data_IF_519887299358
#
_entry.id   IF_519887299358
#
_cell.length_a   1.000
_cell.length_b   1.000
_cell.length_c   1.000
_cell.angle_alpha   90.00
_cell.angle_beta   90.00
_cell.angle_gamma   90.00
#
_symmetry.space_group_name_H-M   'P 1'
#
loop_
_entity.id
_entity.type
_entity.pdbx_description
1 polymer ?
#
# COMPACT_ATOMS: atom_id res chain seq x y z
N UNK A 1 -5.90 -8.13 -9.06
CA UNK A 1 -6.64 -6.52 -8.91
C UNK A 1 -7.39 -6.21 -10.19
N UNK A 2 -8.47 -6.01 -9.61
CA UNK A 2 -10.09 -5.40 -10.55
C UNK A 2 -9.56 -4.08 -11.69
N UNK A 3 -8.37 -3.50 -10.97
CA UNK A 3 -8.04 -1.46 -11.45
C UNK A 3 -8.04 -2.40 -13.03
N UNK A 4 -8.81 -1.69 -13.72
CA UNK A 4 -9.05 -1.26 -14.99
C UNK A 4 -9.14 -0.07 -15.61
N UNK A 5 -9.54 0.29 -14.79
CA UNK A 5 -10.20 2.30 -15.27
C UNK A 5 -9.57 2.93 -14.43
N UNK A 6 -8.53 4.33 -15.45
CA UNK A 6 -8.56 5.49 -14.95
C UNK A 6 -9.34 6.57 -14.07
N UNK A 7 -10.31 6.24 -13.33
CA UNK A 7 -11.13 6.50 -12.23
C UNK A 7 -10.23 6.64 -11.09
N UNK A 8 -9.46 5.19 -10.36
CA UNK A 8 -8.94 5.31 -9.32
C UNK A 8 -7.21 5.85 -9.09
N UNK A 9 -6.94 6.30 -10.24
CA UNK A 9 -5.90 7.13 -10.30
C UNK A 9 -6.60 9.25 -9.88
N UNK A 10 -8.21 9.40 -9.87
CA UNK A 10 -8.45 9.99 -9.39
C UNK A 10 -9.21 10.39 -7.95
N UNK A 11 -8.58 9.37 -7.19
CA UNK A 11 -9.11 9.08 -5.89
C UNK A 11 -7.98 9.72 -5.40
N UNK A 12 -8.22 10.21 -3.37
CA UNK A 12 -7.40 10.82 -2.89
C UNK A 12 -7.18 9.35 -2.13
N UNK A 13 -6.15 8.82 -2.04
CA UNK A 13 -6.71 7.47 -1.09
C UNK A 13 -6.16 7.56 0.03
N UNK A 14 -5.63 9.02 0.17
CA UNK A 14 -4.69 9.13 1.48
C UNK A 14 -6.05 9.37 2.90
N UNK A 15 -7.31 9.61 2.17
CA UNK A 15 -8.98 9.63 2.98
C UNK A 15 -9.74 8.46 3.47
N UNK A 16 -9.84 7.75 4.41
CA UNK A 16 -10.32 7.35 4.66
C UNK A 16 -12.15 6.91 4.76
N UNK A 17 -12.50 5.83 4.46
CA UNK A 17 -13.99 6.22 3.88
C UNK A 17 -14.45 5.24 2.68
N UNK A 18 -15.94 5.95 2.15
CA UNK A 18 -16.20 5.51 0.84
C UNK A 18 -15.65 6.39 0.15
N UNK A 19 -14.95 6.05 -1.21
CA UNK A 19 -14.82 7.15 -2.30
C UNK A 19 -15.96 7.23 -3.02
N UNK A 20 -16.80 8.58 -3.65
CA UNK A 20 -18.00 8.66 -3.81
C UNK A 20 -17.76 8.11 -5.07
N UNK A 21 -16.89 8.64 -6.07
CA UNK A 21 -16.81 7.83 -7.65
C UNK A 21 -16.58 6.40 -7.75
N UNK A 22 -16.18 5.87 -7.20
CA UNK A 22 -16.06 4.42 -7.18
C UNK A 22 -16.41 3.51 -6.79
N UNK A 23 -17.27 4.03 -5.11
CA UNK A 23 -17.31 3.32 -4.28
C UNK A 23 -16.53 2.36 -3.44
N UNK A 24 -15.33 2.66 -3.55
CA UNK A 24 -14.23 1.91 -3.09
C UNK A 24 -14.26 2.28 -1.36
N UNK A 25 -14.34 1.15 -0.83
CA UNK A 25 -13.67 1.40 0.55
C UNK A 25 -12.41 1.69 1.25
N UNK A 26 -12.05 2.77 1.65
CA UNK A 26 -10.35 3.04 1.78
C UNK A 26 -10.14 3.20 3.43
N UNK A 27 -9.05 2.47 3.65
CA UNK A 27 -8.59 2.61 4.93
C UNK A 27 -7.26 2.50 5.49
N UNK A 28 -6.60 3.55 5.77
CA UNK A 28 -5.03 3.10 5.92
C UNK A 28 -4.63 3.37 7.03
N UNK A 29 -3.60 2.67 7.45
CA UNK A 29 -3.02 2.27 9.35
C UNK A 29 -1.68 2.55 8.94
N UNK A 30 -1.24 3.84 9.57
CA UNK A 30 0.44 4.35 9.33
C UNK A 30 0.92 2.96 10.51
N UNK A 31 2.27 2.56 9.59
CA UNK A 31 3.58 1.57 10.53
C UNK A 31 4.20 2.62 11.29
N UNK A 32 4.33 3.81 11.10
CA UNK A 32 5.20 4.78 11.89
C UNK A 32 5.58 5.96 11.45
N UNK A 33 5.96 6.90 11.65
CA UNK A 33 6.93 8.48 11.17
C UNK A 33 8.35 8.23 11.29
N UNK A 34 8.78 8.19 10.22
CA UNK A 34 10.43 8.18 10.00
C UNK A 34 10.97 9.37 9.53
N UNK A 35 11.15 10.12 10.86
CA UNK A 35 12.06 11.76 10.74
C UNK A 35 13.10 11.01 10.21
N UNK A 36 13.25 12.26 8.74
CA UNK A 36 13.81 12.52 7.90
C UNK A 36 14.84 13.65 9.10
N UNK A 37 16.26 13.45 9.29
CA UNK A 37 17.30 13.87 10.24
C UNK A 37 17.45 15.21 10.43
N UNK A 38 16.89 16.08 9.34
CA UNK A 38 17.06 17.51 8.41
C UNK A 38 15.63 18.37 8.69
N UNK A 39 15.95 19.47 9.47
CA UNK A 39 15.01 20.16 9.86
C UNK A 39 13.79 20.94 8.68
N UNK A 40 13.82 20.38 7.47
CA UNK A 40 12.99 20.96 6.20
C UNK A 40 12.52 20.02 5.07
N UNK A 41 12.73 18.55 5.37
CA UNK A 41 12.37 17.37 4.85
C UNK A 41 10.84 16.95 5.52
N UNK A 42 9.74 16.28 4.02
CA UNK A 42 8.57 15.92 4.83
C UNK A 42 9.54 14.59 5.50
N UNK A 43 8.45 14.26 6.53
CA UNK A 43 8.94 12.73 7.55
C UNK A 43 8.37 11.57 6.40
N UNK A 44 9.18 10.48 6.34
CA UNK A 44 8.33 9.47 5.85
C UNK A 44 7.31 8.43 6.46
N UNK A 45 5.90 8.41 5.92
CA UNK A 45 5.33 7.62 6.62
C UNK A 45 4.52 6.21 5.90
N UNK A 46 5.47 5.43 6.34
CA UNK A 46 4.98 3.94 6.08
C UNK A 46 3.51 3.97 6.23
N UNK A 47 2.70 3.07 5.69
CA UNK A 47 1.75 2.63 6.01
C UNK A 47 1.13 1.29 5.13
N UNK A 48 0.13 0.50 5.83
CA UNK A 48 -1.03 0.24 4.70
C UNK A 48 -2.50 0.66 4.33
N UNK A 49 -3.11 0.53 3.52
CA UNK A 49 -3.71 0.88 2.79
C UNK A 49 -4.69 -0.72 2.56
N UNK A 50 -5.87 -0.42 3.10
CA UNK A 50 -6.87 -1.28 2.36
C UNK A 50 -7.26 -1.13 0.95
N UNK A 51 -7.62 -1.55 -0.35
CA UNK A 51 -8.20 -1.33 -1.12
C UNK A 51 -9.11 -3.33 -1.78
N UNK A 52 -10.21 -2.84 -1.84
CA UNK A 52 -11.22 -4.07 -1.63
C UNK A 52 -11.30 -4.48 -3.54
N UNK A 53 -10.55 -3.60 -4.47
CA UNK A 53 -10.37 -4.57 -5.61
C UNK A 53 -8.62 -4.77 -5.88
N UNK A 54 -8.27 -5.03 -4.73
CA UNK A 54 -6.99 -5.53 -4.74
C UNK A 54 -7.08 -7.00 -4.09
N UNK A 55 -6.30 -8.02 -4.59
CA UNK A 55 -6.25 -9.85 -4.15
C UNK A 55 -4.95 -9.94 -3.35
N UNK A 56 -4.02 -9.28 -3.95
CA UNK A 56 -2.88 -9.88 -3.68
C UNK A 56 -2.88 -9.19 -2.03
N UNK A 57 -1.89 -10.23 -1.28
CA UNK A 57 -1.68 -9.96 0.06
C UNK A 57 0.17 -9.64 -0.07
N UNK A 58 0.46 -8.50 0.27
CA UNK A 58 1.67 -7.67 -0.03
C UNK A 58 2.52 -7.80 1.83
N UNK A 59 1.96 -8.85 2.59
CA UNK A 59 2.01 -9.48 3.75
C UNK A 59 1.37 -8.87 5.10
N UNK A 60 0.24 -8.68 5.07
CA UNK A 60 -0.40 -7.94 5.86
C UNK A 60 -2.03 -8.19 5.63
N UNK A 61 -2.09 -9.30 4.66
CA UNK A 61 -3.21 -9.75 4.38
C UNK A 61 -3.74 -9.53 3.14
N UNK A 62 -5.06 -10.01 2.57
CA UNK A 62 -5.51 -9.69 0.87
C UNK A 62 -6.18 -8.41 1.49
N UNK A 63 -6.09 -7.53 0.25
CA UNK A 63 -6.48 -6.36 -0.20
C UNK A 63 -5.62 -5.55 0.80
N UNK A 64 -4.80 -5.96 1.57
CA UNK A 64 -4.23 -4.71 2.41
C UNK A 64 -2.20 -4.76 1.71
N UNK A 65 -2.58 -3.07 1.21
CA UNK A 65 -1.10 -2.65 0.04
C UNK A 65 -0.25 -2.12 1.34
N UNK A 66 1.22 -2.47 0.68
CA UNK A 66 1.85 -1.10 1.44
C UNK A 66 1.83 -0.06 0.87
N UNK A 67 1.74 1.15 0.93
CA UNK A 67 2.23 2.54 0.87
C UNK A 67 3.07 2.88 -0.09
N UNK A 68 3.43 1.90 -0.71
CA UNK A 68 4.98 1.99 -1.28
C UNK A 68 5.43 1.84 -2.70
N UNK A 69 6.36 2.44 -3.38
CA UNK A 69 5.95 2.53 -4.71
C UNK A 69 6.67 0.90 -5.37
N UNK A 70 5.90 0.35 -6.65
CA UNK A 70 6.00 -0.89 -6.08
C UNK A 70 5.94 -0.74 -8.31
N UNK A 71 6.35 -1.80 -8.78
CA UNK A 71 5.63 -2.41 -9.92
C UNK A 71 5.23 -3.94 -10.20
N UNK A 72 4.03 -3.83 -10.80
CA UNK A 72 3.29 -5.27 -10.95
C UNK A 72 3.25 -5.63 -11.88
N UNK A 73 3.52 -7.20 -12.48
CA UNK A 73 3.05 -7.52 -13.76
C UNK A 73 1.95 -8.31 -13.86
N UNK A 74 0.54 -7.73 -14.82
CA UNK A 74 -0.81 -8.17 -14.49
C UNK A 74 -0.25 -7.82 -15.69
N UNK A 75 -0.92 -9.90 -16.39
CA UNK A 75 -1.26 -10.10 -17.88
C UNK A 75 -0.53 -9.87 -18.53
N UNK A 76 0.88 -9.95 -18.78
CA UNK A 76 1.67 -9.53 -19.18
C UNK A 76 1.93 -8.04 -19.29
N UNK A 77 1.57 -6.92 -18.48
CA UNK A 77 2.10 -5.46 -18.97
C UNK A 77 2.46 -5.17 -17.68
N UNK A 78 3.23 -4.19 -17.45
CA UNK A 78 3.95 -3.51 -16.36
C UNK A 78 3.01 -2.43 -15.78
N UNK A 79 2.45 -2.58 -14.28
CA UNK A 79 1.84 -1.67 -13.71
C UNK A 79 2.32 -0.82 -12.43
N UNK A 80 3.16 0.59 -12.96
CA UNK A 80 3.86 1.21 -11.90
C UNK A 80 2.66 1.64 -10.82
N UNK A 81 2.76 0.81 -9.45
CA UNK A 81 1.94 1.64 -8.41
C UNK A 81 2.91 2.86 -7.74
N UNK A 82 2.24 4.18 -7.30
CA UNK A 82 2.88 4.87 -6.23
C UNK A 82 2.41 4.80 -4.44
N UNK A 83 3.42 4.98 -3.79
CA UNK A 83 3.03 4.83 -2.52
C UNK A 83 1.87 6.05 -2.05
N UNK A 84 1.61 6.99 -3.04
CA UNK A 84 0.27 8.19 -2.78
C UNK A 84 -1.20 7.09 -3.25
N UNK A 85 -0.71 5.54 -3.88
CA UNK A 85 -1.74 4.79 -4.20
C UNK A 85 -2.27 5.19 -5.93
N UNK A 86 -1.47 6.25 -7.03
CA UNK A 86 -1.81 6.24 -8.32
C UNK A 86 -1.21 4.95 -9.25
N UNK A 87 -2.00 4.61 -9.76
CA UNK A 87 -1.50 3.30 -10.57
C UNK A 87 -0.76 4.15 -12.10
N UNK A 88 -0.23 3.47 -13.20
CA UNK A 88 -0.14 3.78 -14.07
C UNK A 88 0.67 2.96 -15.26
N UNK A 89 -0.31 2.59 -15.87
CA UNK A 89 0.10 1.67 -17.07
C UNK A 89 1.56 2.05 -18.06
N UNK A 90 2.44 1.07 -17.44
CA UNK A 90 4.29 1.60 -18.59
C UNK A 90 3.86 0.71 -19.66
N UNK A 91 4.17 1.71 -20.65
CA UNK A 91 4.08 1.89 -22.54
C UNK A 91 5.40 0.99 -22.64
N UNK A 92 5.40 0.49 -23.74
CA UNK A 92 6.52 -0.42 -24.20
C UNK A 92 7.22 0.36 -24.82
N UNK A 93 6.82 1.68 -25.49
CA UNK A 93 7.50 2.40 -26.15
C UNK A 93 8.83 3.68 -25.47
N UNK A 94 9.85 2.97 -26.21
CA UNK A 94 11.05 3.69 -25.04
C UNK A 94 11.74 5.02 -25.55
N UNK A 95 12.07 5.95 -25.20
CA UNK A 95 12.74 7.45 -25.89
C UNK A 95 14.24 7.20 -24.88
N UNK A 96 14.84 7.04 -26.27
CA UNK A 96 16.46 7.16 -25.82
C UNK A 96 16.83 8.58 -24.58
N UNK A 97 17.11 7.55 -23.40
CA UNK A 97 18.10 8.86 -22.72
C UNK A 97 20.13 8.86 -23.21
N UNK A 98 20.66 9.77 -23.28
CA UNK A 98 21.99 10.00 -23.64
C UNK A 98 22.51 8.92 -21.93
N UNK A 99 23.63 8.12 -22.33
CA UNK A 99 24.23 7.65 -21.41
C UNK A 99 23.45 6.81 -20.60
N UNK A 100 23.08 5.60 -21.04
CA UNK A 100 22.16 4.23 -19.77
C UNK A 100 21.00 4.30 -19.08
N UNK A 101 19.75 4.73 -20.18
CA UNK A 101 18.37 4.26 -19.43
C UNK A 101 17.68 4.60 -20.84
N UNK A 102 16.06 4.65 -20.44
CA UNK A 102 14.99 4.88 -20.83
C UNK A 102 14.18 5.59 -20.33
N UNK A 103 13.84 6.78 -20.59
CA UNK A 103 12.19 7.58 -19.90
C UNK A 103 11.31 6.39 -20.04
N UNK A 104 10.47 6.50 -19.39
CA UNK A 104 9.03 5.18 -19.17
C UNK A 104 8.67 6.56 -19.31
N UNK A 105 7.43 6.40 -20.38
CA UNK A 105 6.12 6.72 -21.14
C UNK A 105 4.74 6.10 -20.04
N UNK A 106 4.00 6.65 -19.63
CA UNK A 106 3.04 5.95 -18.82
C UNK A 106 1.73 6.44 -20.05
N UNK A 107 0.63 5.55 -19.08
CA UNK A 107 -0.47 5.80 -19.73
C UNK A 107 -1.37 6.68 -19.12
N UNK A 108 -1.75 7.52 -19.51
CA UNK A 108 -2.77 8.24 -18.88
C UNK A 108 -2.51 8.89 -17.37
N UNK A 109 -0.77 9.25 -17.18
CA UNK A 109 -0.66 11.05 -16.64
C UNK A 109 -0.69 11.74 -17.44
N UNK A 110 -1.93 12.41 -16.15
CA UNK A 110 -2.51 13.50 -16.30
C UNK A 110 -1.36 14.89 -16.09
N UNK A 111 -0.87 14.43 -15.09
CA UNK A 111 0.22 15.83 -14.07
C UNK A 111 0.90 15.01 -14.22
N UNK A 112 2.11 15.97 -14.99
CA UNK A 112 3.75 15.69 -14.83
C UNK A 112 4.39 16.00 -13.69
N UNK A 113 3.96 15.62 -12.62
CA UNK A 113 4.51 16.00 -10.97
C UNK A 113 5.96 14.84 -10.79
N UNK A 114 6.17 13.89 -11.62
CA UNK A 114 7.18 12.93 -11.77
C UNK A 114 7.33 12.51 -13.11
N UNK A 115 8.89 12.05 -12.84
CA UNK A 115 9.23 11.57 -14.64
C UNK A 115 9.62 10.02 -14.45
N UNK A 116 10.19 8.71 -14.70
CA UNK A 116 10.42 7.73 -14.54
C UNK A 116 11.38 7.30 -15.57
N UNK A 117 12.16 6.83 -15.35
CA UNK A 117 13.48 6.24 -16.34
C UNK A 117 13.70 5.21 -15.38
N UNK A 118 13.96 4.23 -16.57
CA UNK A 118 14.50 2.48 -16.30
C UNK A 118 15.49 2.16 -17.09
N UNK A 119 16.67 1.63 -16.16
CA UNK A 119 18.10 1.67 -16.29
C UNK A 119 18.33 0.09 -16.38
N UNK A 120 19.40 -0.57 -17.00
CA UNK A 120 19.94 -1.76 -16.51
C UNK A 120 19.83 -2.31 -15.01
N UNK A 121 19.35 -3.69 -15.26
CA UNK A 121 19.04 -4.50 -13.64
C UNK A 121 17.73 -4.33 -13.86
N UNK A 122 16.62 -4.14 -14.06
CA UNK A 122 15.30 -3.65 -13.83
C UNK A 122 15.44 -2.35 -13.03
N UNK A 123 16.16 -1.82 -12.68
CA UNK A 123 15.98 -0.12 -11.86
C UNK A 123 15.14 0.46 -12.29
N UNK A 124 14.10 0.93 -12.17
CA UNK A 124 13.30 1.70 -12.18
C UNK A 124 13.31 2.95 -11.54
N UNK A 125 13.44 4.15 -11.97
CA UNK A 125 13.80 5.56 -10.64
C UNK A 125 12.84 6.55 -11.52
N UNK A 126 12.20 6.75 -9.83
CA UNK A 126 10.99 7.61 -10.14
C UNK A 126 11.33 8.99 -9.76
N UNK A 127 10.99 10.08 -10.49
CA UNK A 127 12.19 11.54 -10.27
C UNK A 127 10.86 12.25 -9.67
N UNK A 128 10.45 12.86 -8.37
CA UNK A 128 9.60 13.83 -8.32
C UNK A 128 9.74 15.59 -8.66
N UNK A 129 8.88 16.18 -8.72
CA UNK A 129 9.36 17.42 -9.14
C UNK A 129 10.26 18.19 -7.31
N UNK A 130 9.73 17.92 -6.96
CA UNK A 130 10.09 17.99 -4.94
C UNK A 130 11.26 17.97 -5.35
N UNK A 131 12.25 16.96 -5.58
CA UNK A 131 13.85 16.52 -5.60
C UNK A 131 13.83 14.92 -4.79
N UNK A 132 12.35 14.71 -4.52
CA UNK A 132 12.36 13.11 -4.24
C UNK A 132 12.70 12.29 -5.38
N UNK A 133 13.84 11.22 -4.96
CA UNK A 133 13.98 9.96 -5.80
C UNK A 133 13.30 8.88 -5.19
N UNK A 134 12.72 8.01 -5.80
CA UNK A 134 12.24 6.64 -5.65
C UNK A 134 13.11 5.29 -6.70
N UNK A 135 13.56 4.41 -6.12
CA UNK A 135 14.49 3.43 -6.58
C UNK A 135 13.53 2.17 -6.54
N UNK A 136 13.21 1.65 -7.33
CA UNK A 136 12.32 0.22 -7.85
C UNK A 136 13.28 -0.89 -8.54
N UNK A 137 13.47 -1.74 -7.22
CA UNK A 137 14.00 -2.99 -8.14
C UNK A 137 13.45 -4.14 -7.67
N UNK A 138 13.33 -5.32 -9.17
CA UNK A 138 12.83 -6.27 -8.89
C UNK A 138 11.33 -6.59 -8.57
N UNK A 139 10.46 -4.93 -8.77
CA UNK A 139 9.33 -4.76 -8.36
C UNK A 139 9.04 -4.04 -7.19
N UNK A 140 9.83 -3.89 -6.49
CA UNK A 140 9.94 -3.61 -4.96
C UNK A 140 10.75 -2.21 -4.79
N UNK A 141 9.88 -1.10 -3.45
CA UNK A 141 10.60 -0.23 -3.61
C UNK A 141 12.40 -0.25 -2.93
N UNK A 142 12.90 -0.30 -3.38
CA UNK A 142 14.85 -0.73 -2.83
C UNK A 142 14.77 0.71 -2.26
N UNK A 143 14.73 1.93 -2.53
CA UNK A 143 15.50 2.75 -1.94
C UNK A 143 14.47 4.84 -2.05
N UNK A 144 14.71 5.70 -0.88
CA UNK A 144 14.32 6.57 -1.06
C UNK A 144 14.68 7.45 -1.41
N UNK A 145 15.36 8.46 -1.64
CA UNK A 145 16.70 9.40 -1.64
C UNK A 145 15.89 11.03 -1.99
N UNK A 146 15.99 11.59 -0.45
CA UNK A 146 15.78 13.00 -0.28
C UNK A 146 16.99 13.54 -1.25
N UNK A 147 16.08 15.60 -1.19
CA UNK A 147 17.11 16.20 -1.89
C UNK A 147 18.44 16.55 -1.33
N UNK A 148 18.44 16.00 -0.21
CA UNK A 148 18.98 16.64 0.83
C UNK A 148 20.69 15.47 1.11
N UNK A 149 20.23 14.62 0.59
CA UNK A 149 21.23 13.20 0.28
C UNK A 149 20.93 12.47 1.46
N UNK A 150 19.96 12.19 2.19
CA UNK A 150 19.38 11.41 3.37
C UNK A 150 18.52 10.45 2.34
N UNK A 151 18.84 9.11 2.52
CA UNK A 151 18.67 7.84 1.97
C UNK A 151 17.80 6.58 3.33
N UNK A 152 16.73 6.36 2.42
CA UNK A 152 16.33 5.26 3.37
C UNK A 152 16.25 3.82 2.63
N UNK A 153 16.51 2.73 2.77
CA UNK A 153 16.87 1.63 2.24
C UNK A 153 15.67 0.61 2.72
N UNK A 154 15.47 0.17 1.45
CA UNK A 154 14.44 -0.90 1.96
C UNK A 154 14.37 -2.30 1.82
N UNK A 155 14.23 -2.96 2.58
CA UNK A 155 14.83 -4.75 2.66
C UNK A 155 14.18 -5.54 2.69
N UNK A 156 13.66 -6.82 1.96
CA UNK A 156 12.47 -7.53 1.69
C UNK A 156 13.18 -9.38 1.74
N UNK A 157 12.09 -9.59 2.32
CA UNK A 157 13.20 -11.60 2.18
C UNK A 157 11.09 -11.88 1.75
N UNK A 158 11.63 -13.12 0.58
CA UNK A 158 10.86 -13.64 0.39
C UNK A 158 9.02 -12.96 -0.21
N UNK A 159 9.75 -11.66 -0.62
CA UNK A 159 8.70 -10.39 -1.29
C UNK A 159 8.11 -9.51 -0.36
N UNK A 160 8.14 -9.98 1.11
CA UNK A 160 7.59 -9.00 2.11
C UNK A 160 8.80 -8.05 2.73
N UNK A 161 8.22 -6.59 3.33
CA UNK A 161 8.98 -6.31 3.59
C UNK A 161 9.57 -6.64 4.81
N UNK A 162 11.07 -6.59 5.17
CA UNK A 162 11.63 -7.11 6.55
C UNK A 162 12.23 -5.90 7.91
N UNK A 163 12.77 -4.68 6.52
CA UNK A 163 12.73 -3.58 7.62
C UNK A 163 13.59 -2.38 6.90
N UNK A 164 12.82 -1.00 7.20
CA UNK A 164 13.51 0.49 6.62
C UNK A 164 14.75 0.94 7.23
N UNK A 165 15.85 0.81 6.39
CA UNK A 165 17.19 1.34 7.39
C UNK A 165 17.52 2.96 6.41
N UNK A 166 18.10 3.53 7.31
CA UNK A 166 19.08 5.03 7.29
C UNK A 166 20.43 4.49 7.05
N UNK A 167 21.13 5.50 5.96
CA UNK A 167 22.63 5.51 5.41
C UNK A 167 23.40 5.53 6.80
N UNK A 168 22.61 5.60 8.17
CA UNK A 168 23.33 6.46 9.45
C UNK A 168 23.57 4.82 10.31
N UNK A 169 22.79 3.88 9.26
CA UNK A 169 23.00 2.16 10.36
C UNK A 169 21.85 2.19 11.31
N UNK A 170 20.99 3.00 11.39
CA UNK A 170 19.71 2.86 12.18
C UNK A 170 18.60 2.16 11.20
N UNK A 171 17.64 1.51 11.74
CA UNK A 171 16.65 0.96 11.26
C UNK A 171 15.47 1.37 12.13
N UNK A 172 15.11 2.18 11.49
CA UNK A 172 13.79 2.79 11.89
C UNK A 172 12.58 2.47 12.04
N UNK A 173 12.58 1.35 11.28
CA UNK A 173 11.30 0.34 10.90
C UNK A 173 11.58 -1.42 10.47
N UNK A 174 11.24 -1.58 11.54
CA UNK A 174 11.49 -3.12 11.42
C UNK A 174 10.34 -4.10 11.19
N UNK A 175 10.13 -5.29 10.32
CA UNK A 175 8.76 -6.29 10.67
C UNK A 175 9.35 -7.07 10.59
N UNK A 176 8.76 -8.03 11.54
CA UNK A 176 8.43 -9.57 11.70
C UNK A 176 7.46 -10.48 11.12
N UNK A 177 7.74 -11.67 10.72
CA UNK A 177 6.69 -12.14 10.59
C UNK A 177 6.76 -13.25 11.06
N UNK A 178 5.95 -13.86 12.64
CA UNK A 178 5.61 -14.96 12.40
C UNK A 178 4.65 -15.94 12.28
N UNK A 179 5.14 -17.54 10.91
CA UNK A 179 4.72 -18.19 10.32
C UNK A 179 4.71 -19.46 10.93
N UNK A 180 4.68 -19.24 12.20
CA UNK A 180 4.91 -20.96 12.77
C UNK A 180 3.16 -21.98 12.47
N UNK A 181 2.37 -20.90 12.99
CA UNK A 181 1.17 -21.42 12.39
C UNK A 181 0.91 -20.75 11.17
N UNK A 182 0.42 -21.85 10.39
CA UNK A 182 0.07 -21.13 8.93
C UNK A 182 -1.77 -20.86 8.55
N UNK A 183 -2.50 -21.15 10.24
CA UNK A 183 -3.48 -20.39 10.06
C UNK A 183 -3.82 -19.19 10.50
N UNK A 184 -2.76 -19.02 11.65
CA UNK A 184 -2.70 -17.72 12.06
C UNK A 184 -1.39 -17.12 12.18
N UNK A 185 -1.02 -15.77 11.58
CA UNK A 185 -0.07 -15.07 11.14
C UNK A 185 0.25 -13.75 12.30
N UNK A 186 1.11 -13.85 12.87
CA UNK A 186 1.45 -12.18 13.88
C UNK A 186 2.45 -12.07 13.08
N UNK A 187 1.95 -10.30 12.87
CA UNK A 187 3.23 -9.62 12.36
C UNK A 187 3.79 -8.51 13.38
N UNK A 188 4.65 -8.53 13.63
CA UNK A 188 5.57 -7.82 14.22
C UNK A 188 5.92 -6.21 13.85
N UNK A 189 5.23 -5.17 14.16
CA UNK A 189 6.02 -3.74 13.53
C UNK A 189 6.46 -2.75 14.59
N UNK A 190 7.65 -3.04 14.37
CA UNK A 190 8.24 -2.28 15.24
C UNK A 190 9.31 -0.58 15.21
N UNK A 191 8.53 0.39 15.18
CA UNK A 191 9.20 1.67 14.86
C UNK A 191 10.07 2.31 16.06
N UNK A 192 10.43 3.44 16.06
CA UNK A 192 11.24 4.24 16.97
C UNK A 192 10.40 4.72 17.97
N UNK A 193 8.70 4.72 18.48
CA UNK A 193 8.27 4.96 19.62
C UNK A 193 7.50 3.46 19.92
N UNK A 194 7.09 2.47 19.08
CA UNK A 194 6.44 1.19 19.94
C UNK A 194 6.35 -0.20 19.10
N UNK A 195 5.97 -0.79 19.29
CA UNK A 195 5.77 -2.17 18.42
C UNK A 195 4.01 -2.73 18.36
N UNK A 196 4.06 -2.85 17.29
CA UNK A 196 2.37 -2.90 16.36
C UNK A 196 2.05 -4.13 16.05
N UNK A 197 1.42 -5.24 16.36
CA UNK A 197 1.32 -6.58 16.34
C UNK A 197 0.03 -6.45 15.32
N UNK A 198 0.14 -7.26 14.39
CA UNK A 198 -1.04 -7.61 13.48
C UNK A 198 -1.57 -8.97 13.49
N UNK A 199 -2.78 -9.48 13.34
CA UNK A 199 -3.16 -10.63 13.61
C UNK A 199 -4.09 -11.02 12.35
N UNK A 200 -3.07 -11.77 11.61
CA UNK A 200 -3.77 -12.08 9.95
C UNK A 200 -4.56 -13.85 10.43
N UNK A 201 -6.37 -14.22 10.29
CA UNK A 201 -6.00 -15.61 10.13
C UNK A 201 -6.86 -16.16 8.66
N UNK A 202 -6.19 -17.21 8.40
CA UNK A 202 -6.83 -17.69 7.37
C UNK A 202 -8.34 -18.29 7.14
N UNK A 203 -8.91 -17.60 5.90
CA UNK A 203 -10.33 -17.89 6.03
C UNK A 203 -10.60 -19.11 5.60
N UNK A 204 -11.78 -19.70 5.40
CA UNK A 204 -12.49 -21.01 5.02
C UNK A 204 -11.95 -21.32 3.45
N UNK A 205 -11.76 -19.52 2.61
CA UNK A 205 -11.35 -19.60 1.40
C UNK A 205 -9.45 -19.67 1.27
N UNK A 206 -9.29 -20.36 2.47
CA UNK A 206 -7.39 -20.08 2.53
C UNK A 206 -6.80 -18.65 2.01
N UNK A 207 -7.38 -17.61 2.25
CA UNK A 207 -6.87 -16.34 2.08
C UNK A 207 -6.58 -15.71 3.56
N UNK A 208 -5.89 -14.55 3.96
CA UNK A 208 -5.82 -14.27 5.22
C UNK A 208 -6.44 -12.78 5.15
N UNK A 209 -7.19 -12.89 6.27
CA UNK A 209 -7.71 -11.37 7.02
C UNK A 209 -6.77 -10.96 7.76
N UNK A 210 -6.85 -9.13 8.18
CA UNK A 210 -5.97 -8.77 9.26
C UNK A 210 -7.85 -8.34 10.10
N UNK A 211 -7.50 -9.20 11.36
CA UNK A 211 -8.83 -9.44 11.68
C UNK A 211 -8.24 -8.16 12.97
N UNK A 212 -7.23 -8.16 13.72
CA UNK A 212 -6.75 -6.69 14.56
C UNK A 212 -5.51 -6.46 14.57
N UNK A 213 -5.33 -5.12 15.05
CA UNK A 213 -4.05 -4.23 15.31
C UNK A 213 -3.88 -4.14 16.76
N UNK A 214 -2.69 -4.33 17.56
CA UNK A 214 -2.79 -4.23 18.72
C UNK A 214 -1.54 -3.56 19.11
N UNK A 215 -1.37 -2.73 19.90
CA UNK A 215 0.04 -2.34 20.11
C UNK A 215 0.17 -2.17 21.59
N UNK A 216 1.59 -1.94 22.11
CA UNK A 216 1.95 -1.76 23.37
C UNK A 216 2.12 -0.34 23.91
N UNK A 217 1.88 -0.35 25.31
CA UNK A 217 1.28 0.81 25.80
C UNK A 217 3.37 1.31 26.25
N UNK A 218 3.75 2.67 26.49
CA UNK A 218 4.36 2.67 26.29
C UNK A 218 5.85 2.65 27.68
N UNK A 219 4.93 2.24 28.47
CA UNK A 219 4.98 1.05 29.72
C UNK A 219 5.41 -0.38 29.83
N UNK A 220 5.09 -0.87 28.46
CA UNK A 220 5.18 -2.32 28.09
C UNK A 220 4.53 -3.23 28.79
N UNK A 221 3.42 -2.62 29.44
CA UNK A 221 2.90 -3.56 30.74
C UNK A 221 0.93 -3.91 30.24
N UNK A 222 0.40 -3.25 29.26
CA UNK A 222 -0.43 -3.55 28.59
C UNK A 222 -0.65 -3.64 27.00
N UNK A 223 -1.32 -4.56 26.27
CA UNK A 223 -1.75 -4.21 25.46
C UNK A 223 -2.92 -3.82 25.21
N UNK A 224 -2.76 -2.52 23.78
CA UNK A 224 -4.08 -2.03 24.07
C UNK A 224 -4.60 -2.41 22.30
N UNK A 225 -6.17 -2.71 21.90
CA UNK A 225 -6.48 -2.79 20.93
C UNK A 225 -6.77 -1.85 19.95
N UNK A 226 -5.94 -1.49 18.82
CA UNK A 226 -6.12 -0.14 17.94
C UNK A 226 -6.90 -0.47 17.07
N UNK A 227 -7.58 -1.52 16.26
CA UNK A 227 -8.44 -2.14 15.29
C UNK A 227 -8.99 -2.96 14.80
N UNK A 228 -9.75 -3.39 15.01
CA UNK A 228 -10.74 -4.70 14.70
C UNK A 228 -11.12 -4.71 13.84
N UNK A 229 -11.23 -5.84 12.73
CA UNK A 229 -11.83 -5.71 12.05
C UNK A 229 -12.71 -6.83 11.21
N UNK A 230 -13.90 -6.76 10.73
CA UNK A 230 -14.67 -8.13 9.84
C UNK A 230 -14.75 -7.78 8.17
N UNK A 231 -14.81 -8.77 7.93
CA UNK A 231 -14.87 -9.27 6.31
C UNK A 231 -16.15 -10.09 5.88
N UNK A 232 -16.60 -9.75 4.52
CA UNK A 232 -16.95 -10.59 3.96
C UNK A 232 -16.03 -11.21 2.51
N UNK A 233 -16.25 -11.89 2.27
CA UNK A 233 -15.48 -12.69 0.45
C UNK A 233 -16.72 -12.36 -0.13
N UNK A 234 -15.55 -11.63 -1.46
CA UNK A 234 -16.44 -11.47 -2.45
C UNK A 234 -15.67 -11.83 -3.75
N UNK A 235 -16.32 -12.69 -4.85
CA UNK A 235 -15.93 -13.19 -5.84
C UNK A 235 -14.60 -14.33 -5.68
N UNK A 236 -14.66 -15.13 -4.47
CA UNK A 236 -13.79 -15.80 -3.64
C UNK A 236 -12.98 -15.77 -3.06
N UNK A 237 -12.19 -14.52 -3.88
CA UNK A 237 -10.81 -14.15 -3.04
C UNK A 237 -10.31 -12.34 -2.99
N UNK A 238 -11.77 -12.21 -3.26
CA UNK A 238 -11.44 -10.04 -2.34
C UNK A 238 -12.06 -10.34 -1.09
N UNK A 239 -11.37 -9.40 -0.08
CA UNK A 239 -12.14 -9.01 0.70
C UNK A 239 -12.67 -8.20 0.94
N UNK A 240 -13.92 -7.84 1.32
CA UNK A 240 -14.80 -6.49 1.49
C UNK A 240 -15.05 -6.07 3.19
N UNK A 241 -14.22 -5.07 4.03
CA UNK A 241 -14.52 -4.87 5.16
C UNK A 241 -16.17 -4.47 5.64
N UNK A 242 -16.56 -5.04 6.50
CA UNK A 242 -18.26 -5.02 6.95
C UNK A 242 -17.92 -4.09 8.49
N UNK A 243 -17.23 -4.31 9.13
CA UNK A 243 -17.05 -3.34 10.45
C UNK A 243 -15.90 -3.34 11.13
N UNK A 244 -15.96 -2.19 11.47
CA UNK A 244 -14.66 -1.26 11.62
C UNK A 244 -14.62 -1.28 13.17
N UNK A 245 -14.27 -1.61 14.25
CA UNK A 245 -13.89 -0.88 15.43
C UNK A 245 -12.25 -0.14 16.13
N UNK A 246 -12.25 1.05 16.20
CA UNK A 246 -11.09 1.82 16.98
C UNK A 246 -10.96 1.24 18.43
N UNK A 247 -9.82 1.99 18.84
CA UNK A 247 -9.47 1.88 20.12
C UNK A 247 -11.19 2.89 20.75
N UNK A 248 -10.93 3.03 22.24
CA UNK A 248 -12.06 3.70 22.61
C UNK A 248 -11.85 5.46 22.75
N UNK A 249 -10.67 5.26 22.82
CA UNK A 249 -9.99 7.00 22.94
C UNK A 249 -10.63 7.53 21.61
N UNK A 250 -10.18 7.03 20.35
CA UNK A 250 -10.30 7.17 18.92
C UNK A 250 -12.03 7.08 18.60
N UNK A 251 -13.04 6.50 19.33
CA UNK A 251 -14.19 5.95 19.62
C UNK A 251 -14.50 5.69 18.07
N UNK A 252 -14.21 5.42 16.68
CA UNK A 252 -14.62 5.71 15.78
C UNK A 252 -15.25 3.47 15.41
N UNK A 253 -16.31 3.26 15.18
CA UNK A 253 -16.63 2.65 14.60
C UNK A 253 -17.88 2.36 13.16
N UNK A 254 -17.61 1.89 12.30
CA UNK A 254 -18.02 1.64 11.13
C UNK A 254 -18.62 0.54 11.00
N UNK A 255 -19.74 0.67 10.42
CA UNK A 255 -20.27 -0.32 9.78
C UNK A 255 -20.81 -0.58 7.97
N UNK A 256 -20.15 -1.09 7.21
CA UNK A 256 -20.23 -0.93 5.60
C UNK A 256 -21.27 -2.02 5.22
N UNK A 257 -22.10 -1.80 4.20
CA UNK A 257 -22.71 -2.57 3.60
C UNK A 257 -22.68 -2.49 2.59
N UNK A 258 -22.59 -3.41 1.80
CA UNK A 258 -22.32 -3.53 0.30
C UNK A 258 -23.85 -3.88 -0.27
N UNK A 259 -24.44 -3.16 -1.25
CA UNK A 259 -25.71 -3.82 -2.07
C UNK A 259 -25.36 -3.59 -3.58
N UNK A 260 -25.38 -4.53 -4.10
CA UNK A 260 -25.43 -4.80 -5.83
C UNK A 260 -26.48 -3.73 -6.39
N UNK A 261 -26.06 -2.81 -7.45
CA UNK A 261 -26.95 -2.36 -8.09
C UNK A 261 -27.94 -2.57 -8.89
N UNK A 262 -29.22 -3.09 -8.78
CA UNK A 262 -30.18 -3.88 -9.70
C UNK A 262 -30.25 -2.87 -10.51
N UNK A 263 -29.04 -3.49 -11.89
CA UNK A 263 -29.72 -3.21 -13.04
C UNK A 263 -30.91 -2.45 -13.35
N UNK A 264 -31.17 -1.44 -14.06
CA UNK A 264 -32.72 -0.90 -14.07
C UNK A 264 -32.62 -1.49 -15.76
N UNK A 265 -33.40 -2.45 -15.75
CA UNK A 265 -34.26 -2.58 -17.30
C UNK A 265 -35.07 -1.25 -18.18
N UNK A 266 -33.95 -0.96 -18.78
CA UNK A 266 -34.54 0.32 -19.59
C UNK A 266 -35.53 -0.52 -20.60
N UNK A 267 -36.98 -0.61 -20.66
CA UNK A 267 -37.64 -0.95 -21.40
C UNK A 267 -37.44 0.13 -22.11
N UNK A 268 -37.54 0.12 -23.24
CA UNK A 268 -37.89 1.14 -24.42
C UNK A 268 -38.56 0.87 -24.70
N UNK A 269 -40.04 1.62 -24.16
CA UNK A 269 -41.06 1.97 -24.89
C UNK A 269 -41.36 2.48 -26.10
N UNK A 270 -41.02 1.71 -27.36
CA UNK A 270 -41.64 2.22 -28.84
C UNK A 270 -42.55 2.58 -28.24
N UNK A 271 -42.95 3.87 -29.17
CA UNK A 271 -43.86 4.39 -29.47
C UNK A 271 -42.95 5.12 -31.23
#
# INVERSE_FOLDING_TARGET
MLITSNVFNRIDWSVNGVECRTGCYIQNIDLGFIKTNFMNEPDFVPGIRFNQYDNSDEGFGTGWNLNLSCVKSINNRRLLCLGNGSFYWIKEQSQPVPASGRTLELEDQYCKTFYCTEYPDNLISVFYKNGIREDIRDGHLSSVLYPNGYRLDFQYQDGYLTSIDDKLGNTPLSVGYDRRNTDNIIISVTNQRRTDYYYLNKNKSGIYELNSVLTTSESGSETLSLYTFQYQVYESNYLLITSLTSLPEHNRKENIRYEELKTALWTVVGN
#
